data_IF_235512432543
#
_entry.id   IF_235512432543
#
_cell.length_a   1.000
_cell.length_b   1.000
_cell.length_c   1.000
_cell.angle_alpha   90.00
_cell.angle_beta   90.00
_cell.angle_gamma   90.00
#
_symmetry.space_group_name_H-M   'P 1'
#
loop_
_entity.id
_entity.type
_entity.pdbx_description
1 polymer ?
#
# COMPACT_ATOMS: atom_id res chain seq x y z
N UNK A 1 -20.27 -5.05 0.50
CA UNK A 1 -19.61 -5.63 -0.46
C UNK A 1 -18.17 -4.76 0.04
N UNK A 2 -17.28 -5.22 0.29
CA UNK A 2 -15.80 -5.21 -0.37
C UNK A 2 -15.13 -4.37 -1.56
N UNK A 3 -14.41 -3.70 -1.47
CA UNK A 3 -14.29 -2.55 -2.75
C UNK A 3 -12.73 -2.77 -1.87
N UNK A 4 -11.94 -2.66 -3.14
CA UNK A 4 -10.59 -2.05 -2.91
C UNK A 4 -10.39 -0.69 -3.07
N UNK A 5 -9.29 0.33 -2.80
CA UNK A 5 -8.81 1.74 -3.09
C UNK A 5 -8.44 2.25 -4.30
N UNK A 6 -8.87 0.84 -5.31
CA UNK A 6 -8.09 1.90 -6.90
C UNK A 6 -9.51 2.56 -6.86
N UNK A 7 -9.19 3.17 -8.44
CA UNK A 7 -10.01 3.93 -9.10
C UNK A 7 -11.10 3.01 -9.92
N UNK A 8 -10.38 1.95 -9.86
CA UNK A 8 -11.86 0.94 -10.87
C UNK A 8 -12.88 0.44 -10.12
N UNK A 9 -14.22 0.10 -10.87
CA UNK A 9 -15.20 -0.27 -10.25
C UNK A 9 -15.53 -1.74 -10.50
N UNK A 10 -14.22 -1.79 -11.02
CA UNK A 10 -13.70 -3.63 -10.98
C UNK A 10 -13.11 -3.63 -9.82
N UNK A 11 -12.70 -3.38 -9.06
CA UNK A 11 -11.60 -3.22 -7.60
C UNK A 11 -12.80 -3.62 -6.84
N UNK A 12 -13.69 -4.66 -7.01
CA UNK A 12 -14.37 -5.55 -5.84
C UNK A 12 -14.38 -7.27 -5.85
N UNK A 13 -14.74 -7.42 -4.78
CA UNK A 13 -15.16 -8.82 -4.30
C UNK A 13 -16.92 -9.18 -4.53
N UNK A 14 -17.41 -10.00 -5.74
CA UNK A 14 -18.38 -10.25 -6.31
C UNK A 14 -18.98 -11.56 -5.47
N UNK A 15 -18.29 -12.17 -4.64
CA UNK A 15 -18.59 -13.67 -3.90
C UNK A 15 -17.31 -13.93 -2.63
N UNK A 16 -18.28 -14.37 -1.50
CA UNK A 16 -17.77 -14.78 -0.58
C UNK A 16 -18.13 -16.23 -0.02
N UNK A 17 -17.17 -16.48 0.84
CA UNK A 17 -17.51 -17.73 1.01
C UNK A 17 -18.23 -18.50 2.91
N UNK A 18 -19.55 -18.69 2.70
CA UNK A 18 -19.69 -18.87 3.75
C UNK A 18 -20.30 -20.85 4.35
N UNK A 19 -20.81 -21.27 5.03
CA UNK A 19 -21.04 -21.83 5.72
C UNK A 19 -22.05 -23.15 4.76
N UNK A 20 -22.64 -22.36 4.17
CA UNK A 20 -23.85 -22.77 2.67
C UNK A 20 -23.48 -22.59 1.63
N UNK A 21 -22.22 -22.17 1.33
CA UNK A 21 -21.63 -22.12 -0.45
C UNK A 21 -21.32 -21.00 -0.80
N UNK A 22 -20.95 -19.62 -1.56
CA UNK A 22 -20.85 -19.13 -2.03
C UNK A 22 -22.06 -18.06 -2.31
N UNK A 23 -21.83 -16.85 -1.26
CA UNK A 23 -22.73 -15.59 -1.03
C UNK A 23 -22.39 -14.41 -1.58
N UNK A 24 -23.34 -13.42 -2.26
CA UNK A 24 -23.14 -12.27 -2.84
C UNK A 24 -22.49 -11.23 -1.82
N UNK A 25 -22.76 -11.34 -0.32
CA UNK A 25 -23.05 -10.73 0.87
C UNK A 25 -21.83 -10.87 1.77
N UNK A 26 -21.00 -10.13 2.88
CA UNK A 26 -20.13 -11.07 4.12
C UNK A 26 -20.56 -10.37 5.12
N UNK A 27 -21.66 -11.28 5.86
CA UNK A 27 -22.17 -10.69 7.30
C UNK A 27 -20.28 -10.12 8.18
N UNK A 28 -20.60 -8.94 8.55
CA UNK A 28 -19.34 -9.03 9.26
C UNK A 28 -19.94 -8.12 10.28
N UNK A 29 -18.94 -8.33 11.75
CA UNK A 29 -19.75 -7.33 12.70
C UNK A 29 -19.57 -5.98 12.59
N UNK A 30 -20.56 -5.65 14.26
CA UNK A 30 -20.68 -4.01 13.80
C UNK A 30 -19.42 -3.64 14.27
N UNK A 31 -18.69 -2.79 13.74
CA UNK A 31 -17.71 -1.82 13.76
C UNK A 31 -17.78 -0.34 14.51
N UNK A 32 -17.18 -0.38 15.39
CA UNK A 32 -16.91 1.00 16.15
C UNK A 32 -16.37 2.04 15.28
N UNK A 33 -16.33 3.02 15.71
CA UNK A 33 -15.73 4.09 14.54
C UNK A 33 -14.28 4.44 14.82
N UNK A 34 -13.72 4.15 16.31
CA UNK A 34 -12.53 4.33 16.81
C UNK A 34 -11.67 2.75 16.94
N UNK A 35 -12.12 1.78 16.34
CA UNK A 35 -11.70 0.08 16.73
C UNK A 35 -10.81 -0.20 15.10
N UNK A 36 -9.74 -0.53 14.97
CA UNK A 36 -8.82 -0.70 14.24
C UNK A 36 -9.76 -2.78 13.31
N UNK A 37 -9.90 -2.04 11.71
CA UNK A 37 -10.67 -2.99 11.60
C UNK A 37 -9.35 -4.16 10.58
N UNK A 38 -9.20 -4.97 10.96
CA UNK A 38 -8.38 -6.15 10.30
C UNK A 38 -9.23 -6.93 9.21
N UNK A 39 -8.73 -7.36 8.23
CA UNK A 39 -9.26 -8.47 7.37
C UNK A 39 -8.51 -9.29 6.80
N UNK A 40 -8.49 -10.79 6.73
CA UNK A 40 -7.39 -11.75 6.03
C UNK A 40 -8.03 -12.15 4.79
N UNK A 41 -7.66 -12.05 3.93
CA UNK A 41 -7.57 -13.08 2.76
C UNK A 41 -6.58 -14.35 2.57
N UNK A 42 -7.23 -15.24 2.54
CA UNK A 42 -7.07 -16.41 2.51
C UNK A 42 -7.00 -17.59 1.48
N UNK A 43 -6.08 -18.52 1.28
CA UNK A 43 -5.53 -19.29 -0.09
C UNK A 43 -4.98 -18.38 -0.70
N UNK A 44 -4.28 -17.40 -1.14
CA UNK A 44 -4.23 -16.38 -1.38
C UNK A 44 -2.73 -17.29 -1.68
N UNK A 45 -1.75 -18.10 -1.61
CA UNK A 45 -0.63 -18.63 -1.51
C UNK A 45 0.01 -19.15 -3.30
N UNK A 46 -0.96 -19.32 -3.97
CA UNK A 46 -0.73 -19.53 -5.26
C UNK A 46 -1.09 -18.92 -6.04
N UNK A 47 -0.25 -18.83 -7.48
CA UNK A 47 -0.29 -17.48 -8.29
C UNK A 47 -0.32 -16.04 -7.96
N UNK A 48 -0.97 -15.51 -6.85
CA UNK A 48 -1.63 -14.25 -6.37
C UNK A 48 -0.13 -13.29 -6.34
N UNK A 49 0.83 -13.83 -5.53
CA UNK A 49 2.11 -13.06 -5.30
C UNK A 49 2.69 -12.81 -6.80
N UNK A 50 3.03 -13.52 -7.51
CA UNK A 50 3.61 -12.94 -8.84
C UNK A 50 2.78 -12.28 -9.86
N UNK A 51 1.35 -12.62 -9.89
CA UNK A 51 0.44 -12.01 -10.94
C UNK A 51 0.12 -11.05 -11.09
N UNK A 52 0.11 -10.70 -9.73
CA UNK A 52 -0.12 -9.10 -9.44
C UNK A 52 0.18 -8.08 -10.22
N UNK A 53 -0.40 -7.03 -10.57
CA UNK A 53 -0.14 -5.77 -11.45
C UNK A 53 -0.07 -4.20 -10.50
N UNK A 54 0.55 -3.30 -11.19
CA UNK A 54 0.94 -2.05 -10.59
C UNK A 54 -0.65 -1.24 -11.14
N UNK A 55 -1.88 -1.61 -10.65
CA UNK A 55 -2.84 -0.49 -10.63
C UNK A 55 -2.59 0.71 -10.36
N UNK A 56 -3.56 1.82 -10.61
CA UNK A 56 -2.85 3.07 -10.12
C UNK A 56 -1.17 3.20 -9.38
N UNK A 57 -0.46 2.45 -9.58
CA UNK A 57 1.09 2.25 -8.68
C UNK A 57 0.79 2.00 -7.46
N UNK A 58 -0.25 1.35 -7.05
CA UNK A 58 0.39 0.69 -5.94
C UNK A 58 1.27 -0.81 -6.41
N UNK A 59 2.44 -1.07 -5.51
CA UNK A 59 3.41 -1.18 -5.82
C UNK A 59 2.69 -2.82 -4.53
N UNK A 60 4.27 -3.27 -4.52
CA UNK A 60 3.99 -4.59 -3.35
C UNK A 60 4.04 -4.53 -2.01
N UNK A 61 3.20 -5.25 -1.28
CA UNK A 61 2.84 -5.04 -0.11
C UNK A 61 4.08 -5.82 0.97
N UNK A 62 3.96 -5.31 2.08
CA UNK A 62 4.96 -5.64 3.25
C UNK A 62 4.28 -7.48 3.53
N UNK A 63 5.75 -8.02 3.38
CA UNK A 63 5.24 -9.68 3.80
C UNK A 63 6.23 -10.21 4.68
N UNK A 64 6.12 -10.83 5.29
CA UNK A 64 6.63 -11.59 6.30
C UNK A 64 6.99 -13.60 6.30
N UNK A 65 7.47 -14.37 6.54
CA UNK A 65 7.45 -15.48 7.17
C UNK A 65 7.08 -15.76 8.60
N UNK A 66 5.93 -16.40 9.07
CA UNK A 66 5.55 -16.64 10.43
C UNK A 66 5.78 -17.84 10.54
N UNK A 67 6.59 -18.14 11.89
CA UNK A 67 6.82 -19.74 12.55
C UNK A 67 6.20 -19.63 13.93
N UNK A 68 5.89 -20.60 14.31
CA UNK A 68 6.29 -21.07 16.21
C UNK A 68 7.52 -21.63 16.28
N UNK A 69 8.04 -21.42 17.20
CA UNK A 69 8.70 -21.96 17.72
C UNK A 69 8.36 -23.39 18.54
N UNK A 70 9.81 -24.33 19.43
CA UNK A 70 9.50 -25.08 20.36
C UNK A 70 8.71 -24.77 21.50
N UNK A 71 8.12 -23.47 21.94
CA UNK A 71 8.33 -22.98 22.97
C UNK A 71 6.39 -22.51 22.99
N UNK A 72 6.04 -22.21 21.50
CA UNK A 72 5.00 -21.79 21.12
C UNK A 72 5.13 -20.45 20.88
N UNK A 73 6.10 -19.40 20.60
CA UNK A 73 6.62 -18.08 20.05
C UNK A 73 6.52 -17.95 18.63
N UNK A 74 5.99 -16.99 18.63
CA UNK A 74 5.98 -16.42 17.17
C UNK A 74 7.62 -16.01 16.91
N UNK A 75 7.86 -16.27 15.62
CA UNK A 75 9.19 -16.10 15.12
C UNK A 75 9.06 -15.36 13.70
N UNK A 76 9.39 -14.33 13.54
CA UNK A 76 9.02 -13.56 12.32
C UNK A 76 10.41 -13.43 11.39
N UNK A 77 10.60 -13.74 10.55
CA UNK A 77 11.71 -14.36 9.54
C UNK A 77 11.28 -13.19 8.12
N UNK A 78 12.38 -13.60 7.41
CA UNK A 78 12.25 -13.03 6.16
C UNK A 78 11.26 -11.71 5.67
N UNK A 79 11.79 -10.54 6.32
CA UNK A 79 10.83 -9.72 6.31
C UNK A 79 10.85 -8.98 5.01
N UNK A 80 10.28 -8.81 4.14
CA UNK A 80 10.10 -7.83 3.52
C UNK A 80 9.28 -6.71 2.72
N UNK A 81 10.04 -5.48 2.57
CA UNK A 81 9.48 -4.14 2.29
C UNK A 81 8.54 -4.12 1.06
N UNK A 82 7.80 -3.59 1.24
CA UNK A 82 6.70 -2.83 -0.41
C UNK A 82 6.90 -2.06 -0.50
N UNK A 83 6.81 -1.68 -1.82
CA UNK A 83 7.17 -0.80 -2.48
C UNK A 83 6.96 0.72 -2.10
N UNK A 84 7.70 1.28 -1.67
CA UNK A 84 7.46 3.05 -2.02
C UNK A 84 7.41 3.67 -3.27
N UNK A 85 6.86 5.21 -2.66
CA UNK A 85 6.14 5.65 -4.60
C UNK A 85 7.38 5.79 -4.99
N UNK A 86 8.82 6.00 -4.66
CA UNK A 86 9.74 5.86 -5.67
C UNK A 86 10.13 4.96 -6.33
N UNK A 87 9.82 3.64 -5.48
CA UNK A 87 9.91 2.82 -6.39
C UNK A 87 9.29 1.74 -7.64
N UNK A 88 8.35 2.18 -7.40
CA UNK A 88 7.68 2.30 -8.53
C UNK A 88 7.15 3.52 -9.46
N UNK A 89 7.66 4.42 -9.26
CA UNK A 89 7.98 5.56 -10.19
C UNK A 89 8.87 4.93 -11.04
N UNK A 90 9.99 4.43 -10.71
CA UNK A 90 11.36 3.72 -10.84
C UNK A 90 10.67 2.45 -12.35
N UNK A 91 10.03 1.86 -12.10
CA UNK A 91 9.27 0.96 -13.11
C UNK A 91 8.44 1.89 -14.46
N UNK A 92 8.21 3.30 -13.86
CA UNK A 92 7.64 3.79 -15.29
C UNK A 92 9.19 4.24 -15.47
N UNK A 93 9.85 4.59 -15.77
CA UNK A 93 11.15 5.35 -15.90
C UNK A 93 10.88 6.47 -15.65
N UNK A 94 10.58 6.86 -14.64
CA UNK A 94 10.97 8.37 -13.98
C UNK A 94 11.67 7.91 -12.42
N UNK A 95 12.42 9.01 -12.11
CA UNK A 95 13.78 9.08 -11.36
C UNK A 95 13.34 10.38 -10.21
N UNK A 96 13.15 9.59 -8.72
CA UNK A 96 13.11 10.23 -7.60
C UNK A 96 13.74 11.61 -7.55
N UNK A 97 15.20 11.15 -7.95
CA UNK A 97 16.11 12.81 -7.57
C UNK A 97 16.30 13.88 -8.65
N UNK A 98 15.77 13.49 -10.17
CA UNK A 98 15.25 14.49 -10.90
C UNK A 98 14.36 14.70 -10.49
N UNK A 99 13.10 14.45 -9.86
CA UNK A 99 12.10 14.97 -9.17
C UNK A 99 12.14 15.97 -8.20
N UNK A 100 13.33 15.24 -7.32
CA UNK A 100 13.19 16.06 -6.15
C UNK A 100 14.23 17.52 -6.56
N UNK A 101 15.15 17.42 -7.58
CA UNK A 101 16.07 18.48 -8.03
C UNK A 101 15.37 19.85 -8.72
N UNK A 102 13.96 18.90 -9.37
CA UNK A 102 13.42 19.77 -10.15
C UNK A 102 12.28 20.29 -9.44
N UNK A 103 11.92 19.92 -8.69
CA UNK A 103 10.72 21.00 -7.58
C UNK A 103 11.62 21.49 -6.96
N UNK A 104 12.96 21.41 -6.33
CA UNK A 104 14.18 22.66 -5.57
C UNK A 104 14.32 23.37 -6.48
N UNK A 105 14.31 23.98 -8.14
CA UNK A 105 14.59 24.67 -8.93
C UNK A 105 13.46 25.54 -9.10
N UNK A 106 11.95 24.96 -9.07
CA UNK A 106 10.71 25.60 -8.85
C UNK A 106 10.80 26.40 -7.82
N UNK A 107 11.37 25.46 -6.75
CA UNK A 107 10.65 26.37 -5.32
C UNK A 107 11.60 27.55 -5.31
N UNK A 108 13.05 27.56 -6.05
CA UNK A 108 13.93 28.70 -5.98
C UNK A 108 13.64 29.60 -6.78
N UNK A 109 12.91 29.12 -7.97
CA UNK A 109 12.39 31.12 -8.61
C UNK A 109 10.93 30.99 -8.18
N UNK A 110 10.59 30.74 -6.89
CA UNK A 110 8.91 31.35 -6.51
C UNK A 110 9.40 32.46 -5.44
N UNK A 111 8.16 33.06 -5.36
CA UNK A 111 8.04 34.03 -4.74
C UNK A 111 7.46 33.41 -2.88
N UNK A 112 7.72 32.08 -2.73
CA UNK A 112 7.47 31.16 -0.93
C UNK A 112 8.71 32.01 -0.42
N UNK A 113 8.00 31.98 1.09
CA UNK A 113 9.14 32.03 1.94
C UNK A 113 10.35 30.65 2.30
N UNK A 114 11.11 30.67 2.45
CA UNK A 114 12.11 29.55 2.94
C UNK A 114 11.52 28.97 3.94
N UNK A 115 10.68 28.85 4.68
CA UNK A 115 9.95 27.97 5.39
C UNK A 115 9.03 26.94 4.53
N UNK A 116 8.16 27.54 3.65
CA UNK A 116 7.48 26.98 2.68
C UNK A 116 8.14 26.21 1.89
N UNK A 117 9.14 26.60 1.34
CA UNK A 117 10.28 26.44 0.43
C UNK A 117 11.17 24.80 1.13
N UNK A 118 11.03 24.88 2.59
CA UNK A 118 11.35 23.83 3.28
C UNK A 118 10.30 22.09 3.37
N UNK A 119 9.18 23.28 3.66
CA UNK A 119 8.06 22.43 3.66
C UNK A 119 7.54 21.30 2.37
N UNK A 120 7.49 22.49 1.52
CA UNK A 120 7.73 21.19 0.30
C UNK A 120 8.48 20.23 -0.19
N UNK A 121 9.42 20.76 0.24
CA UNK A 121 10.60 19.75 -0.53
C UNK A 121 10.35 18.29 0.92
N UNK A 122 10.44 18.81 2.15
CA UNK A 122 9.93 17.70 2.88
C UNK A 122 8.68 16.53 2.79
N UNK A 123 7.68 17.21 2.06
CA UNK A 123 6.38 17.07 1.62
C UNK A 123 6.39 15.99 0.70
N UNK A 124 7.63 16.35 -0.31
CA UNK A 124 7.83 15.56 -1.41
C UNK A 124 8.32 14.55 -1.25
N UNK A 125 9.67 14.58 -0.44
CA UNK A 125 10.35 13.28 -0.11
C UNK A 125 9.64 12.63 0.63
N UNK A 126 8.82 13.29 1.72
CA UNK A 126 8.48 12.08 2.61
C UNK A 126 7.01 11.03 1.64
N UNK A 127 6.45 11.70 0.65
CA UNK A 127 5.68 11.08 -0.17
C UNK A 127 6.60 10.30 -1.09
N UNK A 128 7.59 10.79 -1.46
CA UNK A 128 8.20 9.96 -2.20
C UNK A 128 8.93 8.46 -1.38
N UNK A 129 8.88 8.78 -0.26
CA UNK A 129 9.71 7.62 0.32
C UNK A 129 8.17 6.67 0.92
N UNK A 130 7.46 7.43 0.86
CA UNK A 130 6.02 6.65 1.49
C UNK A 130 6.29 5.35 0.92
N UNK A 131 4.62 4.30 1.76
CA UNK A 131 4.47 3.29 0.87
C UNK A 131 3.07 3.82 0.18
N UNK A 132 3.15 2.78 -0.66
CA UNK A 132 2.76 3.22 -2.26
C UNK A 132 0.92 2.77 -1.39
N UNK A 133 0.23 2.24 -0.47
CA UNK A 133 -0.69 2.20 0.45
C UNK A 133 -1.21 3.34 1.41
N UNK A 134 -2.37 3.74 1.90
CA UNK A 134 -2.76 4.88 2.47
C UNK A 134 -2.91 4.69 4.03
N UNK A 135 -2.63 6.22 4.56
CA UNK A 135 -2.42 6.57 6.08
C UNK A 135 -3.58 6.42 6.16
#
# INVERSE_FOLDING_TARGET
MIQDITCDSDGRIDGYVDGQGVESTLPLPEWREDEERLMGFFLVGAYQEILGDLHNLFGDTDSVDASLDADGEWRLDHLLHGDRVADVLGYVNFDADTLRARLAEQLAASDLSDEEQRQFRHDLSAGLEGYTYLE
#
